data_IF_347467580549
#
_entry.id   IF_347467580549
#
_cell.length_a   1.000
_cell.length_b   1.000
_cell.length_c   1.000
_cell.angle_alpha   90.00
_cell.angle_beta   90.00
_cell.angle_gamma   90.00
#
_symmetry.space_group_name_H-M   'P 1'
#
loop_
_entity.id
_entity.type
_entity.pdbx_description
1 polymer ?
#
# COMPACT_ATOMS: atom_id res chain seq x y z
N UNK A 1 -7.46 -14.74 20.39
CA UNK A 1 -7.17 -14.06 19.45
C UNK A 1 -6.94 -14.73 18.09
N UNK A 2 -6.30 -15.68 18.01
CA UNK A 2 -5.98 -16.40 16.37
C UNK A 2 -7.20 -17.11 16.21
N UNK A 3 -8.43 -18.06 17.10
CA UNK A 3 -9.46 -18.63 17.08
C UNK A 3 -10.56 -17.75 16.51
N UNK A 4 -10.32 -16.51 16.82
CA UNK A 4 -11.52 -15.30 16.48
C UNK A 4 -11.15 -14.86 15.00
N UNK A 5 -10.08 -14.71 15.06
CA UNK A 5 -10.01 -14.88 13.40
C UNK A 5 -10.17 -16.24 12.54
N UNK A 6 -9.99 -17.11 12.35
CA UNK A 6 -10.25 -17.84 12.26
C UNK A 6 -11.74 -18.71 11.79
N UNK A 7 -12.39 -17.69 12.81
CA UNK A 7 -14.02 -17.88 12.70
C UNK A 7 -14.22 -16.88 11.76
N UNK A 8 -14.28 -15.88 12.38
CA UNK A 8 -14.63 -14.78 11.14
C UNK A 8 -14.19 -14.82 9.38
N UNK A 9 -12.89 -15.62 9.22
CA UNK A 9 -12.73 -16.29 7.82
C UNK A 9 -13.65 -17.08 7.73
N UNK A 10 -14.05 -18.08 8.16
CA UNK A 10 -14.60 -18.87 7.58
C UNK A 10 -16.39 -18.58 7.41
N UNK A 11 -16.59 -17.43 8.42
CA UNK A 11 -18.03 -16.93 8.26
C UNK A 11 -17.98 -15.97 6.92
N UNK A 12 -16.61 -15.41 6.34
CA UNK A 12 -17.08 -14.61 5.54
C UNK A 12 -17.12 -15.18 3.86
N UNK A 13 -16.63 -16.48 3.65
CA UNK A 13 -16.35 -17.66 2.75
C UNK A 13 -18.00 -18.34 2.96
N UNK A 14 -18.92 -17.84 3.67
CA UNK A 14 -20.40 -18.18 3.68
C UNK A 14 -21.61 -17.25 3.61
N UNK A 15 -20.59 -16.00 3.29
CA UNK A 15 -21.89 -15.10 2.93
C UNK A 15 -22.17 -15.71 1.73
N UNK A 16 -23.61 -15.58 1.16
CA UNK A 16 -24.21 -15.92 -0.11
C UNK A 16 -23.73 -14.88 -1.12
N UNK A 17 -23.83 -13.45 -0.96
CA UNK A 17 -22.88 -12.87 -1.80
C UNK A 17 -21.59 -13.07 -1.76
N UNK A 18 -20.58 -13.67 -1.46
CA UNK A 18 -19.29 -13.76 -1.86
C UNK A 18 -19.09 -14.95 -2.49
N UNK A 19 -20.28 -15.99 -2.34
CA UNK A 19 -20.03 -17.18 -3.25
C UNK A 19 -20.69 -16.67 -4.16
N UNK A 20 -21.89 -16.33 -3.98
CA UNK A 20 -22.58 -15.60 -5.66
C UNK A 20 -21.35 -14.97 -6.85
N UNK A 21 -20.44 -13.77 -6.07
CA UNK A 21 -19.63 -13.39 -6.75
C UNK A 21 -18.49 -14.54 -7.66
N UNK A 22 -17.97 -15.32 -6.52
CA UNK A 22 -17.14 -16.51 -6.68
C UNK A 22 -17.75 -17.33 -7.77
N UNK A 23 -18.67 -17.65 -7.55
CA UNK A 23 -19.37 -18.51 -8.70
C UNK A 23 -20.08 -17.66 -10.14
N UNK A 24 -20.09 -16.66 -10.28
CA UNK A 24 -20.36 -15.57 -11.46
C UNK A 24 -18.76 -15.83 -11.72
N UNK A 25 -17.87 -15.44 -11.23
CA UNK A 25 -16.80 -15.29 -11.81
C UNK A 25 -16.21 -16.39 -12.38
N UNK A 26 -16.30 -18.03 -11.52
CA UNK A 26 -16.12 -19.22 -12.34
C UNK A 26 -16.77 -19.45 -13.12
N UNK A 27 -18.15 -19.29 -13.27
CA UNK A 27 -18.81 -19.25 -14.59
C UNK A 27 -18.77 -18.21 -15.54
N UNK A 28 -17.93 -17.47 -15.29
CA UNK A 28 -17.84 -16.72 -16.49
C UNK A 28 -15.94 -17.29 -17.37
N UNK A 29 -15.14 -17.54 -16.12
CA UNK A 29 -14.07 -18.08 -16.43
C UNK A 29 -14.21 -19.55 -16.87
N UNK A 30 -15.16 -20.11 -16.52
CA UNK A 30 -15.06 -21.96 -17.06
C UNK A 30 -15.20 -22.15 -18.44
N UNK A 31 -14.95 -21.45 -19.37
CA UNK A 31 -15.08 -21.26 -20.82
C UNK A 31 -14.25 -20.10 -22.21
N UNK A 32 -13.50 -19.61 -21.30
CA UNK A 32 -12.07 -18.68 -21.96
C UNK A 32 -11.01 -19.24 -22.03
N UNK A 33 -10.77 -19.55 -23.11
CA UNK A 33 -9.71 -20.26 -23.69
C UNK A 33 -8.49 -18.61 -23.57
N UNK A 34 -7.69 -18.33 -22.52
CA UNK A 34 -7.00 -17.39 -22.67
C UNK A 34 -5.35 -17.61 -23.88
N UNK A 35 -6.00 -17.32 -25.07
CA UNK A 35 -4.60 -17.56 -25.98
C UNK A 35 -3.60 -15.90 -25.80
N UNK A 36 -2.55 -16.48 -26.06
CA UNK A 36 -1.57 -15.96 -25.97
C UNK A 36 -1.49 -14.33 -26.75
N UNK A 37 -2.01 -14.25 -27.32
CA UNK A 37 -2.50 -12.83 -28.42
C UNK A 37 -3.05 -12.02 -27.57
N UNK A 38 -4.31 -12.60 -26.46
CA UNK A 38 -4.79 -12.10 -25.78
C UNK A 38 -4.01 -11.01 -24.54
N UNK A 39 -2.80 -11.85 -24.33
CA UNK A 39 -1.96 -11.41 -23.41
C UNK A 39 -1.55 -10.08 -23.41
N UNK A 40 -0.23 -10.48 -24.95
CA UNK A 40 -0.15 -9.61 -25.50
C UNK A 40 -0.50 -7.91 -26.00
N UNK A 41 -2.27 -8.22 -26.43
CA UNK A 41 -3.22 -6.97 -26.24
C UNK A 41 -3.47 -6.16 -25.32
N UNK A 42 -3.19 -7.25 -24.07
CA UNK A 42 -3.83 -6.51 -22.85
C UNK A 42 -2.61 -5.73 -22.30
N UNK A 43 -1.30 -6.49 -22.63
CA UNK A 43 0.15 -5.24 -22.27
C UNK A 43 0.24 -4.02 -23.35
N UNK A 44 -0.60 -4.53 -24.37
CA UNK A 44 -0.51 -2.61 -25.15
C UNK A 44 -1.74 -1.96 -24.33
N UNK A 45 -2.13 -2.29 -23.67
CA UNK A 45 -3.62 -1.49 -23.17
C UNK A 45 -2.91 -0.20 -22.52
N UNK A 46 -2.57 0.81 -23.19
CA UNK A 46 -1.64 2.23 -22.41
C UNK A 46 -2.20 2.28 -20.96
N UNK A 47 -4.09 2.26 -21.03
CA UNK A 47 -4.39 2.71 -19.12
C UNK A 47 -3.65 1.28 -18.37
N UNK A 48 -3.67 0.07 -19.15
CA UNK A 48 -2.78 -0.80 -18.09
C UNK A 48 -1.40 -1.09 -17.58
N UNK A 49 -0.80 -0.46 -18.76
CA UNK A 49 0.55 -0.21 -18.85
C UNK A 49 0.83 0.91 -18.03
N UNK A 50 0.22 2.24 -17.91
CA UNK A 50 0.01 3.10 -17.38
C UNK A 50 0.31 2.68 -15.62
N UNK A 51 -1.14 1.78 -15.18
CA UNK A 51 -1.46 1.75 -13.84
C UNK A 51 -0.22 0.71 -13.07
N UNK A 52 0.70 -0.40 -14.39
CA UNK A 52 2.02 -1.21 -13.72
C UNK A 52 2.70 -0.26 -13.63
N UNK A 53 3.52 0.73 -14.16
CA UNK A 53 4.32 1.22 -14.68
C UNK A 53 4.22 2.50 -13.08
N UNK A 54 3.14 2.86 -12.92
CA UNK A 54 2.35 3.53 -12.02
C UNK A 54 2.83 3.06 -10.46
N UNK A 55 2.38 1.64 -10.30
CA UNK A 55 2.54 0.84 -8.91
C UNK A 55 4.07 0.30 -9.36
N UNK A 56 4.97 0.19 -9.99
CA UNK A 56 6.11 0.11 -10.00
C UNK A 56 6.95 0.94 -9.29
N UNK A 57 6.74 2.06 -10.04
CA UNK A 57 7.38 3.24 -9.53
C UNK A 57 6.96 3.41 -7.90
N UNK A 58 5.51 3.29 -7.54
CA UNK A 58 5.50 3.79 -5.87
C UNK A 58 6.23 2.58 -5.28
N UNK A 59 6.03 1.31 -5.87
CA UNK A 59 6.30 0.01 -4.90
C UNK A 59 7.65 -0.17 -4.74
N UNK A 60 8.95 -0.04 -5.62
CA UNK A 60 10.33 -0.09 -5.74
C UNK A 60 10.70 0.85 -4.61
N UNK A 61 10.62 2.17 -5.06
CA UNK A 61 11.14 2.79 -3.58
C UNK A 61 10.83 2.90 -2.22
N UNK A 62 9.57 2.08 -1.97
CA UNK A 62 8.92 1.75 -0.73
C UNK A 62 9.47 0.90 -0.33
N UNK A 63 9.53 -0.61 -1.32
CA UNK A 63 10.45 -1.76 -0.78
C UNK A 63 11.64 -1.54 -0.36
N UNK A 64 12.81 -0.81 -0.65
CA UNK A 64 14.24 -0.42 -0.79
C UNK A 64 14.10 0.51 0.54
N UNK A 65 13.43 0.93 0.82
CA UNK A 65 12.81 1.83 2.00
C UNK A 65 12.81 1.22 3.64
N UNK A 66 11.60 0.35 3.39
CA UNK A 66 11.18 -0.69 4.11
C UNK A 66 12.78 -1.07 4.79
N UNK A 67 13.61 -1.94 3.70
CA UNK A 67 14.79 -2.73 3.79
C UNK A 67 15.65 -1.98 4.75
N UNK A 68 15.84 -0.56 4.33
CA UNK A 68 17.16 0.21 4.59
C UNK A 68 16.74 1.24 5.52
N UNK A 69 15.35 1.25 6.08
CA UNK A 69 15.12 2.10 7.50
C UNK A 69 15.69 2.02 8.69
N UNK A 70 16.28 0.82 9.27
CA UNK A 70 16.45 0.77 10.71
C UNK A 70 18.10 1.41 10.39
N UNK A 71 18.60 1.38 9.13
CA UNK A 71 20.49 1.56 8.89
C UNK A 71 20.28 3.23 8.57
N UNK A 72 19.40 3.30 8.03
CA UNK A 72 18.72 5.00 7.53
C UNK A 72 19.09 5.76 8.96
N UNK A 73 18.10 5.24 9.66
CA UNK A 73 17.81 6.10 11.11
C UNK A 73 19.07 5.77 11.96
N UNK A 74 19.44 4.95 11.81
CA UNK A 74 21.02 4.70 12.88
C UNK A 74 22.09 5.54 11.91
N UNK A 75 21.90 6.03 10.78
CA UNK A 75 22.79 6.96 10.47
C UNK A 75 22.59 8.26 10.79
N UNK A 76 21.76 8.39 11.76
CA UNK A 76 21.25 10.17 12.49
C UNK A 76 21.74 9.89 14.04
N UNK A 77 22.56 8.83 14.24
CA UNK A 77 22.86 8.77 15.82
C UNK A 77 22.23 8.05 16.86
N UNK A 78 21.73 7.19 16.29
CA UNK A 78 20.70 6.68 17.00
C UNK A 78 21.21 5.25 17.51
N UNK A 79 21.33 4.53 18.30
CA UNK A 79 21.56 3.45 18.56
C UNK A 79 20.65 2.02 17.79
N UNK A 80 21.69 1.06 17.50
CA UNK A 80 20.79 0.08 16.52
C UNK A 80 19.36 -0.51 17.03
N UNK A 81 19.40 -0.70 18.30
CA UNK A 81 18.01 -0.92 19.40
C UNK A 81 17.11 0.03 19.07
N UNK A 82 17.33 1.35 19.68
CA UNK A 82 16.71 2.52 19.54
C UNK A 82 16.15 2.32 17.85
N UNK A 83 16.55 2.57 16.76
CA UNK A 83 16.66 2.70 15.24
C UNK A 83 15.19 1.77 15.38
N UNK A 84 15.60 0.53 15.47
CA UNK A 84 14.69 -0.41 15.19
C UNK A 84 13.08 -0.03 15.92
N UNK A 85 13.26 0.37 16.66
CA UNK A 85 12.48 0.86 18.15
C UNK A 85 11.69 1.88 16.82
N UNK A 86 12.24 3.00 16.58
CA UNK A 86 12.14 3.75 15.79
C UNK A 86 10.95 3.60 14.49
N UNK A 87 11.68 3.19 13.89
CA UNK A 87 11.29 2.21 12.79
C UNK A 87 9.60 1.98 12.62
N UNK A 88 9.33 1.49 13.85
CA UNK A 88 7.91 0.84 14.68
C UNK A 88 6.79 2.24 14.53
N UNK A 89 7.28 3.15 14.77
CA UNK A 89 6.70 4.41 14.96
C UNK A 89 5.60 4.98 13.78
N UNK A 90 6.29 4.57 12.59
CA UNK A 90 5.96 5.00 11.40
C UNK A 90 5.20 3.60 10.89
N UNK A 91 4.90 2.71 11.24
CA UNK A 91 3.68 1.90 11.28
C UNK A 91 2.61 2.12 12.02
N UNK A 92 2.96 2.42 13.20
CA UNK A 92 1.48 3.10 13.75
C UNK A 92 1.21 4.56 13.08
N UNK A 93 1.64 5.20 12.87
CA UNK A 93 1.16 6.54 11.86
C UNK A 93 0.89 5.86 10.79
N UNK A 94 1.12 4.96 10.11
CA UNK A 94 0.72 4.14 9.24
C UNK A 94 -0.73 3.75 8.65
N UNK A 95 -1.26 2.95 10.07
CA UNK A 95 -2.48 2.31 10.61
C UNK A 95 -3.38 3.69 10.96
N UNK A 96 -3.00 3.97 11.55
CA UNK A 96 -4.24 5.71 11.54
C UNK A 96 -4.53 6.89 10.41
N UNK A 97 -3.58 6.52 8.86
CA UNK A 97 -3.57 7.22 7.88
C UNK A 97 -4.57 6.17 7.13
N UNK A 98 -3.98 4.66 7.27
CA UNK A 98 -5.31 4.14 6.65
C UNK A 98 -6.50 4.06 7.31
N UNK A 99 -6.81 4.15 8.15
CA UNK A 99 -8.60 4.62 9.01
C UNK A 99 -9.06 5.99 8.52
N UNK A 100 -7.90 7.10 8.10
CA UNK A 100 -8.41 7.82 7.68
C UNK A 100 -8.40 8.00 5.89
N UNK A 101 -7.79 7.61 5.16
CA UNK A 101 -7.94 7.51 4.02
C UNK A 101 -9.08 6.60 3.50
N UNK A 102 -9.68 5.33 4.55
CA UNK A 102 -10.95 4.47 4.25
C UNK A 102 -11.77 5.07 4.11
N UNK A 103 -12.03 6.38 5.14
CA UNK A 103 -13.19 7.34 5.25
C UNK A 103 -13.35 8.01 4.03
N UNK A 104 -12.13 8.49 3.53
CA UNK A 104 -12.16 9.70 2.39
C UNK A 104 -12.67 8.81 1.10
N UNK A 105 -11.72 7.62 0.73
CA UNK A 105 -11.55 7.10 -0.59
C UNK A 105 -13.52 6.24 -0.75
N UNK A 106 -14.49 6.88 0.19
CA UNK A 106 -15.70 6.69 -0.26
C UNK A 106 -16.44 7.38 -1.33
N UNK A 107 -16.05 6.76 -2.44
CA UNK A 107 -16.51 7.50 -3.93
C UNK A 107 -15.55 7.85 -5.00
N UNK A 108 -14.43 8.17 -4.97
CA UNK A 108 -13.03 8.52 -5.61
C UNK A 108 -11.92 7.81 -5.32
N UNK A 109 -11.60 6.47 -5.48
CA UNK A 109 -10.85 5.65 -5.11
C UNK A 109 -9.33 5.85 -5.50
N UNK A 110 -9.85 6.38 -6.66
CA UNK A 110 -7.85 6.26 -7.93
C UNK A 110 -7.12 8.16 -7.38
N UNK A 111 -8.30 9.04 -6.66
CA UNK A 111 -7.56 10.17 -6.12
C UNK A 111 -6.72 10.20 -5.09
N UNK A 112 -7.74 9.30 -3.87
CA UNK A 112 -6.58 9.18 -2.66
C UNK A 112 -5.52 8.36 -3.04
N UNK A 113 -5.27 7.26 -4.10
CA UNK A 113 -3.70 6.71 -4.44
C UNK A 113 -3.05 7.81 -4.66
N UNK A 114 -3.31 8.49 -5.71
CA UNK A 114 -2.50 9.90 -6.35
C UNK A 114 -2.08 10.05 -5.61
N UNK A 115 -2.91 10.89 -4.35
CA UNK A 115 -2.43 11.63 -3.35
C UNK A 115 -1.35 11.49 -2.29
N UNK A 116 -1.74 9.83 -2.33
CA UNK A 116 -0.78 8.94 -1.45
C UNK A 116 0.51 8.94 -1.52
N UNK A 117 0.66 8.39 -3.04
CA UNK A 117 2.03 9.03 -3.65
C UNK A 117 3.00 10.04 -4.23
N UNK A 118 2.23 11.00 -4.22
CA UNK A 118 2.26 12.57 -4.47
C UNK A 118 3.11 13.34 -3.39
N UNK A 119 2.44 12.59 -1.87
CA UNK A 119 2.78 12.89 -0.69
C UNK A 119 4.17 12.33 -0.33
N UNK A 120 3.96 10.69 -0.58
CA UNK A 120 5.57 10.05 -0.71
C UNK A 120 6.41 10.76 -1.74
N UNK A 121 6.40 10.85 -2.57
CA UNK A 121 7.49 11.57 -3.25
C UNK A 121 7.46 13.26 -2.66
N UNK A 122 6.97 13.90 -2.26
CA UNK A 122 7.18 15.43 -1.80
C UNK A 122 8.14 15.42 -0.19
N UNK A 123 7.79 13.82 0.52
CA UNK A 123 8.59 14.05 1.60
C UNK A 123 10.08 13.04 1.28
N UNK A 124 10.24 12.62 -0.01
CA UNK A 124 11.62 12.29 -0.26
C UNK A 124 12.33 13.04 -0.91
N UNK A 125 11.85 14.23 -1.55
CA UNK A 125 12.17 15.24 -2.02
C UNK A 125 12.43 16.01 -0.69
N UNK A 126 11.81 16.37 -0.44
CA UNK A 126 12.20 16.91 1.39
C UNK A 126 13.24 16.33 2.00
N UNK A 127 13.50 14.75 1.91
CA UNK A 127 14.75 14.46 2.55
C UNK A 127 15.98 14.86 1.83
N UNK A 128 15.84 14.62 0.66
CA UNK A 128 17.33 14.77 -0.54
C UNK A 128 17.54 16.46 -0.37
N UNK A 129 16.33 17.26 0.25
CA UNK A 129 16.69 18.61 0.07
C UNK A 129 17.43 19.55 1.33
N UNK A 130 17.43 18.11 2.31
CA UNK A 130 18.00 18.91 3.77
C UNK A 130 19.29 18.59 3.71
N UNK A 131 19.75 20.21 4.79
CA UNK A 131 20.94 20.26 4.73
C UNK A 131 21.50 18.87 5.98
N UNK A 132 22.47 18.67 5.97
CA UNK A 132 23.57 18.18 6.85
C UNK A 132 23.60 18.22 8.41
N UNK A 133 23.49 19.47 8.64
CA UNK A 133 23.67 19.91 9.67
C UNK A 133 22.30 20.33 10.42
N UNK A 134 21.32 19.48 10.12
CA UNK A 134 19.90 19.76 10.32
C UNK A 134 19.73 18.63 11.49
N UNK A 135 18.86 19.01 12.80
CA UNK A 135 18.98 18.04 13.90
C UNK A 135 18.52 16.60 13.41
N UNK A 136 19.10 15.86 14.00
CA UNK A 136 18.69 14.12 14.18
C UNK A 136 16.91 14.19 14.02
N UNK A 137 15.87 14.84 14.98
CA UNK A 137 15.15 14.69 15.23
C UNK A 137 13.86 15.15 14.01
N UNK A 138 14.33 16.14 13.13
CA UNK A 138 13.76 17.07 11.89
C UNK A 138 14.04 15.77 10.41
N UNK A 139 15.53 15.23 10.68
CA UNK A 139 15.61 13.75 9.43
C UNK A 139 14.73 12.70 10.10
N UNK A 140 14.43 12.82 10.78
CA UNK A 140 13.92 11.10 11.72
C UNK A 140 12.24 11.97 11.42
N UNK A 141 11.63 12.40 11.45
CA UNK A 141 10.44 13.11 11.70
C UNK A 141 9.95 12.81 10.26
N UNK A 142 11.11 13.30 8.72
CA UNK A 142 10.91 13.46 7.33
C UNK A 142 10.79 12.23 6.93
N UNK A 143 11.86 11.14 6.96
CA UNK A 143 11.49 9.90 6.67
C UNK A 143 10.59 9.08 7.36
N UNK A 144 10.20 9.06 8.56
CA UNK A 144 9.02 8.22 9.49
C UNK A 144 7.72 9.35 8.48
N UNK A 145 7.46 10.30 8.18
CA UNK A 145 6.41 10.35 7.45
C UNK A 145 6.17 10.22 5.78
N UNK A 146 7.96 9.97 5.14
CA UNK A 146 7.75 8.82 4.15
C UNK A 146 7.29 7.71 4.24
N UNK A 147 8.14 7.01 5.25
CA UNK A 147 7.60 5.43 5.57
C UNK A 147 6.10 5.56 5.48
N UNK A 148 5.95 6.23 6.52
CA UNK A 148 3.86 6.24 7.01
C UNK A 148 3.47 6.20 5.19
N UNK A 149 3.38 7.26 4.93
CA UNK A 149 2.62 7.85 3.40
C UNK A 149 2.85 6.46 2.89
N UNK A 150 3.92 5.49 3.15
CA UNK A 150 4.56 4.50 1.88
C UNK A 150 3.52 3.40 1.84
N UNK A 151 2.57 3.10 3.66
CA UNK A 151 2.32 1.83 3.92
C UNK A 151 0.79 2.43 3.01
N UNK A 152 0.15 3.46 3.21
CA UNK A 152 -1.34 3.35 3.75
C UNK A 152 -1.73 3.13 2.27
N UNK A 153 -1.33 3.41 1.20
CA UNK A 153 -1.62 3.97 -0.32
C UNK A 153 -1.74 2.05 -1.00
N UNK A 154 -0.88 1.34 -0.70
CA UNK A 154 -0.57 0.36 -1.08
C UNK A 154 -1.50 -1.14 -0.43
N UNK A 155 -1.65 -0.50 0.62
CA UNK A 155 -3.13 -1.25 1.71
C UNK A 155 -4.10 -1.00 1.09
N UNK A 156 -4.42 0.55 0.97
CA UNK A 156 -5.93 1.19 0.07
C UNK A 156 -6.20 -0.01 -1.51
N UNK A 157 -5.18 -0.38 -2.03
CA UNK A 157 -5.27 -0.83 -3.16
C UNK A 157 -5.94 -2.32 -3.05
N UNK A 158 -5.21 -2.95 -1.54
CA UNK A 158 -5.27 -4.64 -1.31
C UNK A 158 -6.74 -4.37 -0.43
N UNK A 159 -7.31 -3.84 0.14
CA UNK A 159 -8.27 -3.59 1.12
C UNK A 159 -9.57 -3.35 0.74
N UNK A 160 -9.13 -2.30 -0.83
CA UNK A 160 -10.44 -2.05 -1.31
C UNK A 160 -10.98 -2.79 -2.39
N UNK A 161 -10.02 -3.78 -2.90
CA UNK A 161 -10.43 -5.24 -3.65
C UNK A 161 -10.82 -6.67 -2.41
N UNK A 162 -11.02 -6.27 -1.19
CA UNK A 162 -11.41 -6.57 -0.09
C UNK A 162 -12.88 -6.56 0.33
N UNK A 163 -13.07 -4.97 0.07
CA UNK A 163 -14.04 -3.85 0.38
C UNK A 163 -15.28 -3.56 -1.21
N UNK A 164 -14.59 -3.96 -1.94
CA UNK A 164 -15.83 -4.31 -3.83
C UNK A 164 -16.44 -5.30 -3.04
N UNK A 165 -15.41 -6.35 -2.91
CA UNK A 165 -16.28 -7.89 -2.03
C UNK A 165 -17.84 -7.48 -1.35
N UNK A 166 -17.73 -6.39 -0.63
CA UNK A 166 -18.29 -5.60 0.45
C UNK A 166 -18.97 -4.85 0.17
N UNK A 167 -19.60 -4.48 -1.28
CA UNK A 167 -20.51 -3.19 -1.21
C UNK A 167 -21.38 -3.70 -2.83
N UNK A 168 -21.61 -5.11 -3.18
CA UNK A 168 -22.34 -5.25 -3.63
C UNK A 168 -23.30 -6.64 -3.02
#
# INVERSE_FOLDING_TARGET
YIVTWHRLTCRYLRSSSFAACLDNDTRTARNRHITGLHILSTIKDPKVLLHVLLTICGLAPTTALWLYAPTIIGSFGYGRLQANALVSVGQWISVCLIIIAAFVATGRRGFVVLFGVFCQWTFMVAFRALPDSSSAGLKFGIVTMGTATCSWWRKSSTWACLAVGFSY
#
